data_IF_063214708855
#
_entry.id   IF_063214708855
#
_cell.length_a   1.000
_cell.length_b   1.000
_cell.length_c   1.000
_cell.angle_alpha   90.00
_cell.angle_beta   90.00
_cell.angle_gamma   90.00
#
_symmetry.space_group_name_H-M   'P 1'
#
loop_
_entity.id
_entity.type
_entity.pdbx_description
1 polymer ?
#
# COMPACT_ATOMS: atom_id res chain seq x y z
N UNK A 1 20.66 -37.28 53.34
CA UNK A 1 20.39 -37.35 51.42
C UNK A 1 20.18 -36.29 51.22
N UNK A 2 21.08 -35.70 49.82
CA UNK A 2 20.92 -34.42 48.98
C UNK A 2 20.06 -34.89 47.70
N UNK A 3 19.02 -34.14 48.05
CA UNK A 3 17.66 -34.07 46.54
C UNK A 3 19.08 -33.00 45.49
N UNK A 4 19.68 -33.63 44.52
CA UNK A 4 20.32 -32.98 43.93
C UNK A 4 18.68 -31.94 42.95
N UNK A 5 18.40 -30.51 42.96
CA UNK A 5 17.87 -30.10 42.08
C UNK A 5 18.63 -29.66 40.63
N UNK A 6 18.03 -30.43 39.51
CA UNK A 6 18.01 -30.47 38.34
C UNK A 6 18.21 -28.74 38.05
N UNK A 7 19.07 -27.94 37.28
CA UNK A 7 18.87 -26.66 36.90
C UNK A 7 17.70 -26.86 35.74
N UNK A 8 16.54 -26.20 35.60
CA UNK A 8 16.33 -25.84 34.41
C UNK A 8 16.83 -24.79 33.90
N UNK A 9 17.96 -24.95 32.83
CA UNK A 9 18.61 -24.03 32.02
C UNK A 9 18.04 -24.00 30.68
N UNK A 10 16.80 -23.72 30.60
CA UNK A 10 16.30 -23.79 29.22
C UNK A 10 16.10 -22.76 28.49
N UNK A 11 17.38 -22.23 27.79
CA UNK A 11 17.01 -21.45 26.28
C UNK A 11 16.29 -21.80 25.44
N UNK A 12 15.64 -20.62 24.82
CA UNK A 12 14.77 -20.60 24.10
C UNK A 12 15.07 -21.47 22.44
N UNK A 13 14.84 -22.75 22.33
CA UNK A 13 15.68 -23.30 20.83
C UNK A 13 14.88 -22.20 19.84
N UNK A 14 16.21 -21.43 19.29
CA UNK A 14 15.82 -21.11 18.08
C UNK A 14 16.70 -20.68 16.62
N UNK A 15 15.99 -23.04 16.41
CA UNK A 15 16.70 -23.60 15.36
C UNK A 15 15.26 -22.74 14.20
N UNK A 16 15.93 -23.15 12.63
CA UNK A 16 15.07 -22.91 11.93
C UNK A 16 13.52 -23.18 12.09
N UNK A 17 13.22 -24.40 12.26
CA UNK A 17 11.51 -24.79 12.49
C UNK A 17 11.07 -23.98 14.24
N UNK A 18 11.92 -23.73 14.97
CA UNK A 18 11.08 -23.25 16.35
C UNK A 18 11.41 -21.37 16.07
N UNK A 19 12.00 -21.12 15.45
CA UNK A 19 12.73 -19.53 15.54
C UNK A 19 10.99 -18.76 15.15
N UNK A 20 10.35 -19.28 14.96
CA UNK A 20 8.86 -18.44 13.51
C UNK A 20 8.14 -18.53 15.53
N UNK A 21 7.98 -19.79 16.13
CA UNK A 21 6.65 -19.83 17.07
C UNK A 21 7.61 -18.89 17.79
N UNK A 22 9.02 -19.12 18.56
CA UNK A 22 9.49 -18.03 19.44
C UNK A 22 9.18 -16.68 19.53
N UNK A 23 9.43 -16.13 18.38
CA UNK A 23 9.04 -14.71 17.90
C UNK A 23 7.30 -14.18 18.33
N UNK A 24 6.58 -14.94 17.59
CA UNK A 24 4.97 -14.75 17.52
C UNK A 24 5.00 -14.91 19.47
N UNK A 25 5.54 -15.57 20.47
CA UNK A 25 5.19 -15.92 21.61
C UNK A 25 6.03 -14.51 22.28
N UNK A 26 7.37 -14.65 21.87
CA UNK A 26 7.72 -12.75 22.74
C UNK A 26 7.01 -11.79 22.30
N UNK A 27 5.90 -11.86 21.14
CA UNK A 27 5.34 -10.65 20.82
C UNK A 27 3.70 -10.97 21.63
N UNK A 28 3.84 -11.85 21.86
CA UNK A 28 2.06 -12.10 22.21
C UNK A 28 1.91 -11.39 23.50
N UNK A 29 2.46 -10.59 23.99
CA UNK A 29 2.08 -9.60 25.32
C UNK A 29 1.50 -8.50 24.95
N UNK A 30 0.93 -8.15 23.79
CA UNK A 30 0.48 -6.55 23.39
C UNK A 30 -1.02 -6.73 23.65
N UNK A 31 -1.55 -5.90 24.18
CA UNK A 31 -2.90 -5.96 24.52
C UNK A 31 -4.69 -5.89 23.26
N UNK A 32 -3.59 -4.94 22.52
CA UNK A 32 -4.13 -5.39 21.12
C UNK A 32 -4.58 -6.64 20.16
N UNK A 33 -5.73 -7.31 20.80
CA UNK A 33 -5.56 -8.76 19.79
C UNK A 33 -6.00 -8.47 17.91
N UNK A 34 -6.30 -7.44 17.97
CA UNK A 34 -6.17 -7.72 16.06
C UNK A 34 -4.91 -7.25 15.56
N UNK A 35 -4.38 -6.44 16.32
CA UNK A 35 -2.41 -6.05 16.05
C UNK A 35 -1.79 -7.33 16.31
N UNK A 36 -2.20 -8.02 17.55
CA UNK A 36 -1.36 -9.42 17.78
C UNK A 36 -1.45 -10.55 16.70
N UNK A 37 -3.06 -10.71 16.38
CA UNK A 37 -3.57 -11.34 14.88
C UNK A 37 -2.47 -11.09 14.11
N UNK A 38 -2.57 -9.61 13.48
CA UNK A 38 -1.69 -9.23 11.70
C UNK A 38 -0.60 -9.33 12.02
N UNK A 39 -0.01 -9.04 12.76
CA UNK A 39 1.61 -9.33 13.54
C UNK A 39 2.16 -10.45 13.67
N UNK A 40 1.20 -12.02 13.94
CA UNK A 40 1.51 -13.28 13.82
C UNK A 40 1.53 -13.78 12.87
N UNK A 41 0.59 -13.38 11.90
CA UNK A 41 0.59 -13.47 10.13
C UNK A 41 1.67 -12.79 9.51
N UNK A 42 1.82 -11.96 9.66
CA UNK A 42 3.00 -11.22 9.29
C UNK A 42 4.69 -12.32 9.11
N UNK A 43 4.72 -12.33 10.86
CA UNK A 43 5.97 -13.02 10.57
C UNK A 43 5.76 -14.65 10.60
N UNK A 44 4.89 -15.42 10.27
CA UNK A 44 4.79 -16.44 9.96
C UNK A 44 4.64 -16.49 8.33
N UNK A 45 4.30 -15.55 7.42
CA UNK A 45 4.24 -15.33 6.17
C UNK A 45 5.92 -14.93 5.66
N UNK A 46 6.60 -13.90 6.69
CA UNK A 46 8.03 -13.47 6.04
C UNK A 46 8.88 -14.74 6.48
N UNK A 47 8.30 -15.62 7.87
CA UNK A 47 9.69 -16.75 7.86
C UNK A 47 9.28 -17.71 6.81
N UNK A 48 7.72 -17.52 6.05
CA UNK A 48 7.99 -18.94 5.47
C UNK A 48 8.41 -18.47 3.97
N UNK A 49 8.27 -16.92 3.75
CA UNK A 49 9.22 -16.94 2.50
C UNK A 49 10.40 -17.30 2.02
N UNK A 50 11.35 -16.62 4.02
CA UNK A 50 12.57 -16.86 3.85
C UNK A 50 12.72 -18.08 3.30
N UNK A 51 12.20 -18.95 4.18
CA UNK A 51 12.24 -20.54 3.48
C UNK A 51 12.24 -20.89 2.51
N UNK A 52 11.07 -21.09 2.12
CA UNK A 52 10.78 -21.14 0.79
C UNK A 52 11.91 -20.63 -0.81
N UNK A 53 12.15 -19.73 -0.09
CA UNK A 53 13.26 -18.92 -1.08
C UNK A 53 14.77 -19.27 -0.95
N UNK A 54 14.68 -19.72 0.52
CA UNK A 54 16.34 -20.11 1.08
C UNK A 54 17.14 -18.60 0.46
N UNK A 55 16.74 -17.94 1.46
CA UNK A 55 16.96 -16.40 1.30
C UNK A 55 18.40 -15.95 1.83
N UNK A 56 18.96 -16.02 1.16
CA UNK A 56 20.52 -15.53 1.56
C UNK A 56 20.59 -14.50 2.16
N UNK A 57 22.14 -14.53 2.98
CA UNK A 57 22.35 -13.52 4.01
C UNK A 57 22.47 -12.00 2.55
N UNK A 58 23.31 -12.25 1.83
CA UNK A 58 23.63 -11.32 0.99
C UNK A 58 22.17 -10.48 0.00
N UNK A 59 21.35 -11.35 0.00
CA UNK A 59 19.72 -11.14 -0.46
C UNK A 59 19.35 -10.20 0.54
N UNK A 60 19.09 -11.02 1.42
CA UNK A 60 18.66 -9.95 2.83
C UNK A 60 19.66 -9.07 2.96
N UNK A 61 20.51 -8.41 3.16
CA UNK A 61 21.09 -7.13 3.43
C UNK A 61 20.83 -6.20 2.12
N UNK A 62 20.46 -7.19 0.70
CA UNK A 62 20.28 -5.94 -0.22
C UNK A 62 18.85 -5.72 0.08
N UNK A 63 18.03 -6.02 0.81
CA UNK A 63 16.81 -5.97 0.87
C UNK A 63 16.60 -4.87 1.88
N UNK A 64 17.84 -5.52 3.07
CA UNK A 64 17.63 -3.94 4.10
C UNK A 64 17.84 -2.49 3.45
N UNK A 65 19.16 -2.99 2.32
CA UNK A 65 19.58 -1.71 2.21
C UNK A 65 18.39 -0.88 1.26
N UNK A 66 17.58 -1.80 0.59
CA UNK A 66 16.28 -1.36 -0.75
C UNK A 66 14.96 -0.74 0.51
N UNK A 67 14.76 -1.38 1.43
CA UNK A 67 14.09 -0.66 1.90
C UNK A 67 14.01 1.23 3.14
N UNK A 68 15.40 0.75 3.74
CA UNK A 68 16.01 1.97 3.81
C UNK A 68 16.59 2.76 2.97
N UNK A 69 16.59 2.56 1.60
CA UNK A 69 16.74 3.52 0.60
C UNK A 69 14.98 4.06 0.13
N UNK A 70 14.44 2.92 0.22
CA UNK A 70 12.23 3.63 0.30
C UNK A 70 12.27 4.50 1.25
N UNK A 71 12.67 4.09 2.94
CA UNK A 71 12.51 4.96 3.72
C UNK A 71 13.04 6.84 3.92
N UNK A 72 14.29 6.77 3.37
CA UNK A 72 15.13 7.64 3.02
C UNK A 72 14.72 8.65 1.98
N UNK A 73 13.87 8.37 1.09
CA UNK A 73 13.17 9.17 -0.20
C UNK A 73 11.66 9.73 0.05
N UNK A 74 11.00 8.96 1.81
CA UNK A 74 10.12 10.02 1.88
C UNK A 74 9.83 11.07 2.47
N UNK A 75 9.28 12.20 2.12
CA UNK A 75 9.13 13.10 2.80
C UNK A 75 7.43 13.55 2.75
N UNK A 76 7.10 14.59 3.66
CA UNK A 76 6.08 15.17 3.65
C UNK A 76 4.70 15.16 2.69
N UNK A 77 5.68 15.21 1.74
CA UNK A 77 4.78 15.12 0.12
C UNK A 77 5.24 14.15 -0.74
N UNK A 78 5.61 13.18 -0.38
CA UNK A 78 5.97 11.94 -0.51
C UNK A 78 5.60 10.86 0.11
N UNK A 79 5.10 9.76 -0.18
CA UNK A 79 5.41 8.45 0.80
C UNK A 79 5.61 7.52 -0.55
N UNK A 80 7.35 7.27 -0.35
CA UNK A 80 7.64 5.58 -0.74
C UNK A 80 7.40 4.85 -0.83
N UNK A 81 6.55 4.10 0.63
CA UNK A 81 6.34 2.81 1.27
C UNK A 81 5.27 3.04 0.57
N UNK A 82 3.84 3.98 0.35
CA UNK A 82 2.83 4.01 -0.25
C UNK A 82 3.25 3.03 -1.96
N UNK A 83 3.97 3.64 -2.39
CA UNK A 83 4.28 3.50 -3.37
C UNK A 83 4.88 2.61 -4.13
N UNK A 84 5.73 2.05 -3.02
CA UNK A 84 6.37 0.72 -2.97
C UNK A 84 5.06 -0.67 -2.92
N UNK A 85 4.40 -0.29 -2.16
CA UNK A 85 2.88 -0.85 -1.93
C UNK A 85 2.32 -0.82 -3.47
N UNK A 86 2.02 0.10 -4.19
CA UNK A 86 1.81 0.04 -4.90
C UNK A 86 1.99 -0.62 -6.41
N UNK A 87 3.22 -0.90 -6.62
CA UNK A 87 4.47 -1.61 -7.54
C UNK A 87 3.89 -3.10 -7.04
N UNK A 88 3.75 -3.28 -5.70
CA UNK A 88 3.48 -4.84 -5.21
C UNK A 88 2.24 -5.23 -5.45
N UNK A 89 1.41 -4.16 -5.77
CA UNK A 89 -0.35 -4.37 -5.98
C UNK A 89 -1.17 -4.56 -4.24
N UNK A 90 -0.34 -4.52 -2.85
CA UNK A 90 -0.91 -4.61 -1.93
C UNK A 90 -1.71 -3.46 -1.80
N UNK A 91 -1.84 -2.38 -1.92
CA UNK A 91 -2.57 -1.39 -1.87
C UNK A 91 -3.88 -1.75 -2.37
N UNK A 92 -3.52 -2.06 -4.08
CA UNK A 92 -5.14 -2.50 -4.41
C UNK A 92 -6.17 -3.48 -4.04
N UNK A 93 -5.15 -4.63 -3.81
CA UNK A 93 -5.75 -5.95 -2.42
C UNK A 93 -6.54 -4.94 -1.68
N UNK A 94 -5.87 -4.37 -0.54
CA UNK A 94 -6.40 -3.48 0.42
C UNK A 94 -7.68 -3.33 -0.08
N UNK A 95 -7.90 -1.71 -0.84
CA UNK A 95 -8.94 -1.19 -1.39
C UNK A 95 -9.99 -2.16 -1.93
N UNK A 96 -9.83 -3.42 -2.58
CA UNK A 96 -10.90 -3.79 -3.14
C UNK A 96 -11.32 -4.98 -1.63
N UNK A 97 -10.80 -5.39 -0.57
CA UNK A 97 -11.01 -6.11 0.55
C UNK A 97 -11.91 -5.32 1.39
N UNK A 98 -11.51 -4.03 1.33
CA UNK A 98 -12.29 -2.83 2.67
C UNK A 98 -13.20 -1.99 1.65
N UNK A 99 -13.76 -2.28 0.14
CA UNK A 99 -14.20 -1.66 -0.55
C UNK A 99 -15.01 -2.78 -1.60
N UNK A 100 -15.75 -3.90 -1.18
CA UNK A 100 -16.25 -4.53 -2.08
C UNK A 100 -17.24 -4.18 -3.00
N UNK A 101 -17.05 -3.77 -4.20
CA UNK A 101 -18.28 -3.54 -4.94
C UNK A 101 -19.11 -4.35 -5.31
N UNK A 102 -20.14 -4.26 -5.91
CA UNK A 102 -21.26 -5.07 -6.12
C UNK A 102 -21.25 -5.43 -7.51
N UNK A 103 -21.54 -6.44 -8.10
CA UNK A 103 -21.49 -6.96 -9.40
C UNK A 103 -22.06 -6.50 -10.28
N UNK A 104 -20.84 -5.78 -11.16
CA UNK A 104 -21.14 -4.81 -12.89
C UNK A 104 -21.29 -3.33 -12.11
N UNK A 105 -20.85 -2.96 -11.08
CA UNK A 105 -20.06 -1.83 -10.75
C UNK A 105 -18.88 -1.22 -12.07
N UNK A 106 -18.19 0.13 -12.07
CA UNK A 106 -16.85 0.25 -12.21
C UNK A 106 -15.99 -0.28 -11.31
N UNK A 107 -14.99 -0.80 -11.81
CA UNK A 107 -14.26 -1.60 -10.72
C UNK A 107 -12.97 -0.33 -10.25
N UNK A 108 -13.35 -0.45 -8.66
CA UNK A 108 -12.56 0.83 -8.15
C UNK A 108 -10.66 0.37 -8.40
N UNK A 109 -10.38 1.51 -8.20
CA UNK A 109 -8.47 1.76 -8.55
C UNK A 109 -7.83 2.79 -7.51
N UNK A 110 -6.57 2.35 -6.96
CA UNK A 110 -5.98 3.22 -6.15
C UNK A 110 -6.46 4.83 -6.75
N UNK A 111 -6.46 6.01 -5.45
CA UNK A 111 -6.28 7.41 -5.98
C UNK A 111 -5.00 7.74 -6.02
N UNK A 112 -3.64 6.99 -5.90
CA UNK A 112 -2.69 7.77 -5.92
C UNK A 112 -2.08 8.66 -5.23
N UNK A 113 -0.62 9.35 -4.93
CA UNK A 113 -0.86 10.42 -4.00
C UNK A 113 -0.68 11.81 -4.51
N UNK A 114 -1.45 12.09 -5.77
CA UNK A 114 -1.25 13.04 -6.25
C UNK A 114 -3.05 14.06 -6.68
N UNK A 115 -3.78 13.38 -5.89
CA UNK A 115 -5.15 13.78 -5.49
C UNK A 115 -5.08 14.94 -4.82
N UNK A 116 -5.84 16.25 -5.04
CA UNK A 116 -5.68 17.16 -4.03
C UNK A 116 -7.00 17.71 -4.05
N UNK A 117 -7.30 18.36 -2.55
CA UNK A 117 -8.95 18.65 -3.00
C UNK A 117 -9.11 20.21 -3.35
N UNK A 118 -8.39 20.88 -3.91
CA UNK A 118 -8.16 22.10 -4.05
C UNK A 118 -8.65 22.62 -5.73
N UNK A 119 -8.93 21.22 -6.87
CA UNK A 119 -9.03 21.29 -7.91
C UNK A 119 -10.05 22.51 -8.10
N UNK A 120 -10.07 23.13 -9.44
CA UNK A 120 -10.80 24.23 -9.46
C UNK A 120 -12.23 23.24 -10.20
N UNK A 121 -13.52 23.73 -9.87
CA UNK A 121 -14.78 23.36 -10.48
C UNK A 121 -15.29 24.31 -11.55
N UNK A 122 -15.32 23.71 -12.64
CA UNK A 122 -15.29 23.87 -14.18
C UNK A 122 -16.66 23.56 -14.36
N UNK A 123 -17.32 23.47 -15.44
CA UNK A 123 -18.08 23.25 -15.95
C UNK A 123 -18.21 22.49 -17.11
N UNK A 124 -19.29 21.57 -17.26
CA UNK A 124 -19.40 20.31 -18.27
C UNK A 124 -18.80 20.76 -20.01
N UNK A 125 -17.82 20.19 -20.16
CA UNK A 125 -17.15 20.56 -21.17
C UNK A 125 -16.20 21.03 -21.34
N UNK A 126 -15.41 21.59 -20.39
CA UNK A 126 -14.78 22.71 -20.24
C UNK A 126 -13.05 21.93 -20.40
N UNK A 127 -12.36 22.44 -21.44
CA UNK A 127 -11.38 21.92 -21.01
C UNK A 127 -10.22 22.45 -20.07
N UNK A 128 -9.66 21.03 -19.91
CA UNK A 128 -8.92 21.48 -18.15
C UNK A 128 -7.44 20.85 -18.06
N UNK A 129 -7.15 20.85 -19.29
CA UNK A 129 -5.41 20.57 -19.87
C UNK A 129 -4.86 22.32 -19.81
N UNK A 130 -3.98 23.04 -19.15
CA UNK A 130 -2.96 24.03 -19.66
C UNK A 130 -1.82 23.43 -20.28
N UNK A 131 -1.63 22.31 -20.42
CA UNK A 131 -0.25 21.73 -21.44
C UNK A 131 -0.61 22.29 -22.51
N UNK A 132 -0.02 22.99 -23.53
CA UNK A 132 0.56 23.47 -24.93
C UNK A 132 1.15 22.68 -25.58
N UNK A 133 1.89 21.23 -25.28
CA UNK A 133 2.43 20.96 -25.60
C UNK A 133 1.50 19.15 -25.32
N UNK A 134 0.59 19.09 -24.68
CA UNK A 134 -0.38 17.85 -24.76
C UNK A 134 -1.04 17.67 -26.07
N UNK A 135 -1.23 16.28 -26.51
CA UNK A 135 -2.01 15.90 -27.44
C UNK A 135 -3.45 16.02 -26.96
N UNK A 136 -4.29 17.22 -27.74
CA UNK A 136 -5.69 17.14 -27.26
C UNK A 136 -6.67 15.80 -27.02
N UNK A 137 -7.31 15.89 -25.86
CA UNK A 137 -8.60 14.17 -25.68
C UNK A 137 -9.22 14.87 -25.28
N UNK A 138 -10.58 14.33 -26.23
CA UNK A 138 -11.72 14.27 -25.98
C UNK A 138 -12.89 12.86 -24.81
N UNK A 139 -12.63 13.50 -23.91
CA UNK A 139 -13.13 12.28 -23.08
C UNK A 139 -15.03 12.86 -22.62
N UNK A 140 -15.80 10.96 -22.85
CA UNK A 140 -17.21 11.45 -23.05
C UNK A 140 -17.77 10.20 -22.21
N UNK A 141 -18.27 10.35 -21.47
CA UNK A 141 -19.11 9.49 -20.54
C UNK A 141 -20.16 9.88 -19.94
N UNK A 142 -20.66 8.33 -19.41
CA UNK A 142 -22.34 8.50 -18.84
C UNK A 142 -22.16 8.15 -17.66
N UNK A 143 -23.09 8.40 -16.32
CA UNK A 143 -23.31 7.94 -15.05
C UNK A 143 -24.39 7.11 -14.54
N UNK A 144 -24.17 5.99 -14.49
CA UNK A 144 -25.16 5.11 -13.99
C UNK A 144 -25.41 4.32 -13.13
N UNK A 145 -26.39 3.73 -12.17
CA UNK A 145 -26.59 3.07 -11.85
C UNK A 145 -26.74 1.58 -12.36
N UNK A 146 -26.92 0.38 -11.07
CA UNK A 146 -26.89 -1.14 -11.95
C UNK A 146 -27.51 -1.44 -12.80
N UNK A 147 -28.97 -0.73 -12.50
CA UNK A 147 -30.05 -0.75 -13.52
C UNK A 147 -30.04 -0.03 -15.21
N UNK A 148 -28.81 0.74 -15.33
CA UNK A 148 -28.71 1.35 -16.24
C UNK A 148 -29.27 2.52 -16.41
N UNK A 149 -29.75 3.30 -14.90
CA UNK A 149 -30.27 4.38 -14.81
C UNK A 149 -29.37 5.58 -14.92
N UNK A 150 -29.82 6.89 -15.43
CA UNK A 150 -28.73 7.94 -15.04
C UNK A 150 -28.55 8.04 -13.80
N UNK A 151 -27.36 8.89 -13.88
CA UNK A 151 -27.78 9.64 -12.33
C UNK A 151 -26.88 10.93 -12.62
N UNK A 152 -28.33 12.07 -12.25
CA UNK A 152 -27.85 13.27 -12.24
C UNK A 152 -27.11 14.02 -11.25
N UNK A 153 -27.14 15.26 -11.53
CA UNK A 153 -26.05 16.30 -10.17
C UNK A 153 -24.53 15.43 -9.71
N UNK A 154 -24.05 14.33 -10.67
CA UNK A 154 -22.73 13.88 -9.82
C UNK A 154 -21.63 15.08 -10.50
N UNK A 155 -20.71 14.72 -9.27
CA UNK A 155 -19.34 15.57 -9.40
C UNK A 155 -18.18 14.73 -9.64
N UNK A 156 -17.61 14.82 -11.13
CA UNK A 156 -16.40 13.83 -11.58
C UNK A 156 -15.09 14.95 -11.23
N UNK A 157 -14.53 13.99 -10.45
CA UNK A 157 -13.12 14.94 -10.14
C UNK A 157 -11.88 13.96 -11.12
N UNK A 158 -11.26 14.96 -11.69
CA UNK A 158 -10.40 14.32 -12.84
C UNK A 158 -8.93 14.83 -12.30
N UNK A 159 -7.68 14.42 -12.79
CA UNK A 159 -6.37 14.50 -12.41
C UNK A 159 -5.41 13.78 -13.73
N UNK A 160 -4.74 14.28 -14.29
CA UNK A 160 -3.43 13.74 -15.00
C UNK A 160 -2.02 14.27 -15.27
N UNK A 161 -1.43 13.58 -15.62
CA UNK A 161 -0.10 14.12 -15.77
C UNK A 161 0.05 15.07 -17.04
N UNK A 162 0.76 16.22 -17.40
CA UNK A 162 1.11 16.37 -18.32
C UNK A 162 1.92 15.53 -19.18
N UNK A 163 2.31 16.35 -20.84
CA UNK A 163 3.32 15.67 -21.52
C UNK A 163 4.58 14.99 -21.02
N UNK A 164 5.23 15.94 -19.99
CA UNK A 164 6.57 15.21 -19.67
C UNK A 164 5.94 14.13 -18.35
N UNK A 165 5.09 13.99 -17.67
CA UNK A 165 4.95 12.89 -16.92
C UNK A 165 5.23 13.20 -15.59
N UNK A 166 4.22 14.51 -15.18
CA UNK A 166 4.16 15.40 -14.37
C UNK A 166 2.64 15.57 -14.10
N UNK A 167 2.36 15.46 -12.65
CA UNK A 167 1.47 15.81 -11.68
C UNK A 167 1.64 17.56 -11.80
N UNK A 168 0.64 18.50 -11.35
CA UNK A 168 0.43 20.26 -11.05
C UNK A 168 1.54 19.84 -9.94
N UNK A 169 1.15 19.19 -9.09
CA UNK A 169 2.10 19.28 -7.54
C UNK A 169 2.59 18.51 -7.19
N UNK A 170 3.80 18.52 -8.55
CA UNK A 170 5.42 18.77 -8.66
C UNK A 170 6.05 19.04 -8.76
N UNK A 171 5.27 20.33 -9.42
CA UNK A 171 6.24 22.14 -9.66
C UNK A 171 5.87 22.69 -8.37
N UNK A 172 6.98 23.23 -8.38
CA UNK A 172 7.59 24.49 -6.85
C UNK A 172 6.03 25.64 -6.86
N UNK A 173 6.14 25.99 -8.25
CA UNK A 173 5.22 27.16 -8.75
C UNK A 173 4.11 26.98 -8.56
N UNK A 174 3.26 25.98 -7.92
CA UNK A 174 1.45 25.37 -8.17
C UNK A 174 1.10 26.69 -7.79
N UNK A 175 0.09 27.00 -8.33
CA UNK A 175 -0.60 28.24 -8.23
C UNK A 175 -1.98 27.63 -7.87
#
# INVERSE_FOLDING_TARGET
MAQNATPVTGGVDLGEDSITQAVIDINANNPDARFKFVMERLVMHLHGFARETRLSTSEWMATIQFLTATGQKCTELRQEFVLLSDILGLSLLVDVMDHPKPPGSTVGSLLGPFHTDDAEKVAHGTEISNDARGEPLLVVGSVKNLQGEPIPGVIIDVWETDSTGHYDTQYEDRT
#
